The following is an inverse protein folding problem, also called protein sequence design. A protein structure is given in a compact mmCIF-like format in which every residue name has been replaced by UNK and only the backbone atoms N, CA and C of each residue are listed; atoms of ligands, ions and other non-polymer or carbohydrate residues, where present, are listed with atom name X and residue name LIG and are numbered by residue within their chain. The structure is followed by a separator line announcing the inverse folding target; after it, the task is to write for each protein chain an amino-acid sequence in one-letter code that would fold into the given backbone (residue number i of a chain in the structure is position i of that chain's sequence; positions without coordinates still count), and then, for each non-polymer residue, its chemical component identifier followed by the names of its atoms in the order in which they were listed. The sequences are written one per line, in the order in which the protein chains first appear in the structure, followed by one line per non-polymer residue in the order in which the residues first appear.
data_IF_328513885713
#
_entry.id   IF_328513885713
#
_cell.length_a   1.000
_cell.length_b   1.000
_cell.length_c   1.000
_cell.angle_alpha   90.00
_cell.angle_beta   90.00
_cell.angle_gamma   90.00
#
_symmetry.space_group_name_H-M   'P 1'
#
loop_
_entity.id
_entity.type
_entity.pdbx_description
1 polymer ?
#
# COMPACT_ATOMS: atom_id res chain seq x y z
N UNK A 1 -17.90 2.94 28.98
CA UNK A 1 -18.78 3.00 28.03
C UNK A 1 -18.41 3.31 26.18
N UNK A 2 -17.77 2.35 25.72
CA UNK A 2 -18.64 1.83 24.31
C UNK A 2 -18.49 2.84 23.28
N UNK A 3 -17.20 1.87 22.92
CA UNK A 3 -17.85 2.01 20.68
C UNK A 3 -18.25 3.84 20.51
N UNK A 4 -17.32 4.30 19.38
CA UNK A 4 -17.56 4.70 18.54
C UNK A 4 -16.20 5.19 17.92
N UNK A 5 -15.91 4.93 16.48
CA UNK A 5 -14.70 5.13 15.61
C UNK A 5 -13.41 4.36 15.73
N UNK A 6 -13.45 3.50 16.33
CA UNK A 6 -12.45 2.40 15.82
C UNK A 6 -12.71 1.39 14.63
N UNK A 7 -13.22 2.17 13.73
CA UNK A 7 -13.47 1.80 12.70
C UNK A 7 -12.85 1.65 11.25
N UNK A 8 -12.06 1.41 10.97
CA UNK A 8 -11.40 0.99 9.51
C UNK A 8 -9.82 1.67 9.90
N UNK A 9 -9.09 0.72 10.44
CA UNK A 9 -7.70 0.73 9.71
C UNK A 9 -7.71 -0.12 9.16
N UNK A 10 -7.56 0.32 7.21
CA UNK A 10 -7.24 -0.42 5.84
C UNK A 10 -5.87 0.18 5.92
N UNK A 11 -4.74 0.17 6.94
CA UNK A 11 -4.03 0.03 6.75
C UNK A 11 -3.17 -1.10 7.11
N UNK A 12 -1.81 -1.43 6.64
CA UNK A 12 -1.57 -2.59 7.20
C UNK A 12 -1.13 -2.13 8.43
N UNK A 13 -0.84 -3.41 9.78
CA UNK A 13 -0.84 -3.26 10.85
C UNK A 13 0.81 -2.15 11.35
N UNK A 14 0.74 -1.35 12.01
CA UNK A 14 1.95 -0.56 12.37
C UNK A 14 3.05 -1.53 12.95
N UNK A 15 2.57 -2.50 13.70
CA UNK A 15 3.66 -3.54 14.00
C UNK A 15 4.00 -4.13 12.74
N UNK A 16 4.07 -4.49 11.96
CA UNK A 16 4.56 -5.12 10.55
C UNK A 16 4.94 -4.11 10.31
N UNK A 17 4.71 -2.89 9.92
CA UNK A 17 5.14 -1.52 9.75
C UNK A 17 7.18 -1.39 10.67
N UNK A 18 6.85 -1.64 11.40
CA UNK A 18 7.86 -1.32 12.46
C UNK A 18 9.05 -2.89 12.44
N UNK A 19 8.04 -4.01 11.84
CA UNK A 19 9.25 -5.01 12.13
C UNK A 19 9.63 -4.89 10.61
N UNK A 20 9.34 -4.05 10.02
CA UNK A 20 9.81 -4.49 8.07
C UNK A 20 10.88 -3.41 8.06
N UNK A 21 10.97 -1.93 9.67
CA UNK A 21 12.34 -1.16 10.12
C UNK A 21 12.99 -1.86 10.36
N UNK A 22 13.35 -2.73 11.28
CA UNK A 22 14.15 -3.54 12.63
C UNK A 22 14.67 -4.26 11.56
N UNK A 23 14.06 -5.17 10.32
CA UNK A 23 14.91 -6.16 9.53
C UNK A 23 15.60 -5.10 9.04
N UNK A 24 15.11 -3.97 8.00
CA UNK A 24 15.72 -3.21 7.54
C UNK A 24 17.69 -2.85 7.96
N UNK A 25 16.96 -2.25 9.25
CA UNK A 25 18.30 -1.63 9.92
C UNK A 25 19.52 -3.02 10.48
N UNK A 26 18.53 -3.95 10.96
CA UNK A 26 19.58 -5.29 10.62
C UNK A 26 20.43 -6.10 9.29
N UNK A 27 19.60 -5.97 8.33
CA UNK A 27 20.15 -5.92 6.81
C UNK A 27 21.75 -4.84 6.56
N UNK A 28 21.36 -4.10 7.08
CA UNK A 28 22.46 -2.96 6.89
C UNK A 28 23.62 -3.11 7.93
N UNK A 29 23.29 -3.36 9.32
CA UNK A 29 24.37 -3.48 10.27
C UNK A 29 25.10 -4.94 10.19
N UNK A 30 24.29 -5.67 10.35
CA UNK A 30 24.99 -7.37 10.53
C UNK A 30 24.41 -8.20 9.95
N UNK A 31 23.52 -8.09 8.40
CA UNK A 31 23.13 -8.99 7.04
C UNK A 31 21.96 -9.93 8.24
N UNK A 32 20.84 -10.46 7.12
CA UNK A 32 20.14 -11.13 7.76
C UNK A 32 20.20 -12.69 7.38
N UNK A 33 19.44 -13.42 8.67
CA UNK A 33 19.51 -14.67 8.10
C UNK A 33 18.54 -14.87 6.62
N UNK A 34 18.12 -16.44 6.22
CA UNK A 34 17.74 -16.58 5.39
C UNK A 34 16.20 -16.54 5.81
N UNK A 35 16.07 -16.91 7.13
CA UNK A 35 14.73 -16.74 7.54
C UNK A 35 13.84 -15.44 7.83
N UNK A 36 14.28 -14.84 8.03
CA UNK A 36 14.53 -13.25 8.36
C UNK A 36 14.73 -12.54 6.65
N UNK A 37 15.04 -13.24 6.26
CA UNK A 37 14.82 -12.49 4.38
C UNK A 37 13.55 -13.17 3.97
N UNK A 38 13.43 -13.68 4.36
CA UNK A 38 11.90 -14.53 3.60
C UNK A 38 10.98 -14.02 4.07
N UNK A 39 10.82 -13.60 5.59
CA UNK A 39 9.93 -12.58 6.65
C UNK A 39 10.07 -11.37 5.78
N UNK A 40 11.01 -10.70 5.28
CA UNK A 40 11.00 -9.26 4.73
C UNK A 40 10.52 -8.95 3.70
N UNK A 41 10.56 -9.97 2.78
CA UNK A 41 9.99 -10.16 1.68
C UNK A 41 8.39 -10.41 1.13
N UNK A 42 8.13 -11.31 2.66
CA UNK A 42 6.45 -11.06 2.92
C UNK A 42 5.37 -10.26 3.27
N UNK A 43 6.23 -10.12 4.32
CA UNK A 43 6.11 -8.20 4.63
C UNK A 43 6.04 -7.28 3.65
N UNK A 44 7.09 -7.02 3.26
CA UNK A 44 7.09 -6.10 2.13
C UNK A 44 5.94 -5.63 0.93
N UNK A 45 5.75 -7.52 0.67
CA UNK A 45 4.67 -8.00 -0.58
C UNK A 45 3.70 -7.00 0.25
N UNK A 46 3.47 -7.34 1.03
CA UNK A 46 1.71 -7.23 1.70
C UNK A 46 1.90 -5.92 1.76
N UNK A 47 2.53 -5.29 1.99
CA UNK A 47 2.51 -3.47 2.12
C UNK A 47 2.83 -2.83 1.31
N UNK A 48 3.22 -3.54 0.24
CA UNK A 48 3.38 -2.82 -1.00
C UNK A 48 1.71 -2.76 -1.66
N UNK A 49 1.10 -3.89 -1.54
CA UNK A 49 0.04 -4.44 -2.15
C UNK A 49 -1.05 -3.76 -1.27
N UNK A 50 -1.09 -3.50 0.18
CA UNK A 50 -1.89 -2.63 0.91
C UNK A 50 -1.68 -0.74 0.34
N UNK A 51 -0.52 -0.65 0.13
CA UNK A 51 -0.31 0.69 -0.57
C UNK A 51 -1.00 0.50 -1.76
N UNK A 52 -0.65 -0.43 -2.72
CA UNK A 52 -1.16 -0.22 -4.44
C UNK A 52 -2.92 -0.11 -4.23
N UNK A 53 -3.78 -0.71 -3.20
CA UNK A 53 -5.08 -0.54 -3.46
C UNK A 53 -5.52 0.65 -2.52
N UNK A 54 -4.82 1.41 -1.93
CA UNK A 54 -5.27 2.37 -1.24
C UNK A 54 -4.96 3.64 -2.28
N UNK A 55 -3.77 3.47 -3.04
CA UNK A 55 -3.55 4.68 -4.37
C UNK A 55 -4.30 4.44 -5.20
N UNK A 56 -5.01 3.28 -5.67
CA UNK A 56 -6.11 2.82 -7.26
C UNK A 56 -7.37 3.84 -6.69
N UNK A 57 -7.23 2.98 -4.69
CA UNK A 57 -9.26 3.73 -4.74
C UNK A 57 -8.86 5.35 -4.74
N UNK A 58 -7.56 6.00 -4.41
CA UNK A 58 -7.61 7.40 -4.64
C UNK A 58 -7.93 8.07 -5.68
N UNK A 59 -6.99 7.21 -6.88
CA UNK A 59 -7.00 7.32 -8.33
C UNK A 59 -8.13 7.48 -8.99
N UNK A 60 -8.89 6.57 -8.31
CA UNK A 60 -10.68 6.43 -8.68
C UNK A 60 -11.42 7.42 -8.53
N UNK A 61 -11.34 8.17 -7.65
CA UNK A 61 -11.39 10.00 -7.48
C UNK A 61 -11.44 11.15 -7.71
N UNK A 62 -9.94 11.02 -8.66
CA UNK A 62 -9.46 12.12 -8.94
C UNK A 62 -9.63 11.84 -10.63
N UNK A 63 -10.37 13.29 -11.32
CA UNK A 63 -10.28 13.41 -12.26
C UNK A 63 -9.98 14.97 -13.03
N UNK A 64 -8.94 14.54 -14.32
CA UNK A 64 -8.14 16.02 -14.78
C UNK A 64 -8.55 16.18 -15.76
N UNK A 65 -8.97 17.46 -16.14
CA UNK A 65 -9.81 18.71 -17.27
C UNK A 65 -8.12 18.84 -17.75
N UNK A 66 -7.83 18.16 -19.08
CA UNK A 66 -7.12 18.51 -20.00
C UNK A 66 -7.30 19.61 -20.74
N UNK A 67 -6.20 19.86 -21.76
CA UNK A 67 -5.91 21.45 -21.89
C UNK A 67 -7.22 21.28 -23.39
N UNK A 68 -7.54 20.71 -24.00
CA UNK A 68 -8.63 20.15 -24.87
C UNK A 68 -9.73 20.30 -24.52
N UNK A 69 -9.90 20.59 -22.88
CA UNK A 69 -11.82 20.69 -22.29
C UNK A 69 -11.87 19.11 -21.87
N UNK A 70 -11.52 17.77 -22.40
CA UNK A 70 -12.04 17.06 -22.04
C UNK A 70 -11.62 16.41 -20.93
N UNK A 71 -12.28 15.76 -20.42
CA UNK A 71 -12.18 15.05 -18.35
C UNK A 71 -11.84 13.66 -18.71
N UNK A 72 -10.22 13.19 -17.76
CA UNK A 72 -10.03 11.98 -18.20
C UNK A 72 -9.66 11.56 -16.03
N UNK A 73 -10.69 10.19 -16.44
CA UNK A 73 -10.89 9.98 -14.48
C UNK A 73 -9.53 9.12 -14.57
N UNK A 74 -8.44 9.46 -13.89
CA UNK A 74 -7.12 8.56 -13.52
C UNK A 74 -7.41 7.21 -12.81
N UNK A 75 -8.32 7.26 -12.01
CA UNK A 75 -8.63 5.33 -12.24
C UNK A 75 -8.91 4.46 -13.00
N UNK A 76 -9.27 5.65 -13.99
CA UNK A 76 -9.98 4.90 -15.24
C UNK A 76 -8.75 4.31 -16.16
N UNK A 77 -8.20 5.51 -16.81
CA UNK A 77 -6.93 5.49 -16.91
C UNK A 77 -5.90 4.78 -16.77
N UNK A 78 -5.87 4.56 -15.27
CA UNK A 78 -4.42 3.77 -15.35
C UNK A 78 -4.96 2.20 -14.21
N UNK A 79 -6.40 2.47 -13.46
CA UNK A 79 -6.54 1.36 -12.72
C UNK A 79 -6.88 0.02 -13.76
N UNK A 80 -5.89 -0.79 -13.85
CA UNK A 80 -6.25 -2.14 -14.80
C UNK A 80 -7.35 -2.85 -14.16
N UNK A 81 -8.92 -1.84 -14.71
CA UNK A 81 -9.75 -3.06 -14.99
C UNK A 81 -9.89 -3.65 -16.08
N UNK A 82 -9.25 -5.06 -15.63
CA UNK A 82 -9.92 -6.11 -16.54
C UNK A 82 -10.83 -6.30 -16.66
N UNK A 83 -12.12 -5.88 -18.20
CA UNK A 83 -12.97 -6.37 -18.16
C UNK A 83 -13.28 -7.60 -18.49
N UNK A 84 -14.27 -7.61 -17.09
CA UNK A 84 -15.04 -8.75 -16.67
C UNK A 84 -16.45 -8.63 -17.55
#
# INVERSE_FOLDING_TARGET
MTSLLRKERKHMDESKIARINELYHKSKEVGLSDAELKEQLILRKEYIDSVRRNLRGQLDNISVKEADGSITNLGEKYGNKKVH
#
